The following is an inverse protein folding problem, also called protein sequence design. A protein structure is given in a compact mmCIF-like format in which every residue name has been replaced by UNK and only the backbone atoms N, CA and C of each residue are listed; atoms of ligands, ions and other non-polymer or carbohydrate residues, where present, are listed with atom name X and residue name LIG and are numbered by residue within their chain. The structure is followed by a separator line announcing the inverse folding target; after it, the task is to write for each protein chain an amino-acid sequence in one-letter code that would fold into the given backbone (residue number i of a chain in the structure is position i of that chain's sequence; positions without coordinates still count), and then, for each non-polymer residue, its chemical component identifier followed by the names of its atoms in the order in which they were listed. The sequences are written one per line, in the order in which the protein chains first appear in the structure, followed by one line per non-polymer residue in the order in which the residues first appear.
data_IF_918247648169
#
_entry.id   IF_918247648169
#
_cell.length_a   1.000
_cell.length_b   1.000
_cell.length_c   1.000
_cell.angle_alpha   90.00
_cell.angle_beta   90.00
_cell.angle_gamma   90.00
#
_symmetry.space_group_name_H-M   'P 1'
#
loop_
_entity.id
_entity.type
_entity.pdbx_description
1 polymer ?
#
# COMPACT_ATOMS: atom_id res chain seq x y z
N UNK A 1 -8.98 -20.09 -10.59
CA UNK A 1 -8.55 -19.16 -10.04
C UNK A 1 -6.98 -18.41 -10.54
N UNK A 2 -7.74 -16.70 -10.98
CA UNK A 2 -6.57 -15.84 -11.81
C UNK A 2 -5.27 -15.88 -11.25
N UNK A 3 -4.30 -16.05 -11.46
CA UNK A 3 -3.06 -16.24 -11.19
C UNK A 3 -1.58 -15.01 -11.21
N UNK A 4 -1.13 -13.77 -10.77
CA UNK A 4 -0.04 -13.41 -11.23
C UNK A 4 1.32 -13.62 -10.63
N UNK A 5 2.02 -12.26 -10.24
CA UNK A 5 3.50 -12.41 -9.58
C UNK A 5 3.40 -13.35 -8.09
N UNK A 6 2.06 -13.98 -7.74
CA UNK A 6 2.09 -14.30 -6.50
C UNK A 6 2.78 -13.90 -5.44
N UNK A 7 2.68 -12.26 -4.99
CA UNK A 7 3.14 -11.75 -3.99
C UNK A 7 2.34 -11.39 -3.14
N UNK A 8 0.20 -11.11 -3.34
CA UNK A 8 -0.56 -11.23 -2.59
C UNK A 8 -0.61 -11.41 -0.66
N UNK A 9 -0.72 -11.16 -0.28
CA UNK A 9 -0.47 -11.35 1.32
C UNK A 9 -1.95 -11.91 2.19
N UNK A 10 -3.22 -12.01 0.96
CA UNK A 10 -4.28 -12.38 1.98
C UNK A 10 -5.09 -13.84 1.51
N UNK A 11 -4.40 -14.31 0.57
CA UNK A 11 -4.37 -15.47 -0.22
C UNK A 11 -5.29 -15.63 -1.04
N UNK A 12 -5.73 -14.56 -1.66
CA UNK A 12 -6.14 -14.25 -2.81
C UNK A 12 -6.25 -15.57 -4.15
N UNK A 13 -4.75 -15.50 -4.08
CA UNK A 13 -4.16 -16.01 -5.85
C UNK A 13 -3.66 -17.44 -4.85
N UNK A 14 -4.38 -18.08 -4.01
CA UNK A 14 -4.60 -19.62 -3.72
C UNK A 14 -5.63 -20.31 -4.46
N UNK A 15 -5.14 -21.69 -4.92
CA UNK A 15 -6.43 -22.48 -5.54
C UNK A 15 -6.45 -23.45 -4.42
N UNK A 16 -7.34 -24.30 -4.41
CA UNK A 16 -7.92 -25.21 -3.97
C UNK A 16 -7.85 -26.72 -4.94
N UNK A 17 -8.03 -27.68 -4.73
CA UNK A 17 -7.74 -28.91 -4.77
C UNK A 17 -8.91 -28.74 -6.30
N UNK A 18 -8.78 -29.21 -7.31
CA UNK A 18 -9.95 -29.15 -8.33
C UNK A 18 -9.89 -27.87 -8.95
N UNK A 19 -9.18 -26.55 -8.36
CA UNK A 19 -9.46 -25.46 -9.32
C UNK A 19 -7.89 -25.41 -10.34
N UNK A 20 -8.74 -24.75 -12.08
CA UNK A 20 -7.82 -24.42 -12.65
C UNK A 20 -7.00 -23.23 -12.15
N UNK A 21 -5.80 -23.17 -12.41
CA UNK A 21 -4.96 -21.92 -12.52
C UNK A 21 -4.81 -20.94 -14.00
N UNK A 22 -5.04 -20.01 -13.65
CA UNK A 22 -5.12 -19.14 -15.29
C UNK A 22 -4.13 -18.42 -15.12
N UNK A 23 -2.96 -18.76 -15.25
CA UNK A 23 -0.84 -17.47 -14.92
C UNK A 23 -1.52 -16.82 -16.10
N UNK A 24 -0.92 -15.28 -15.32
CA UNK A 24 -1.09 -14.51 -16.47
C UNK A 24 0.67 -14.21 -16.92
N UNK A 25 1.67 -15.09 -16.68
CA UNK A 25 3.01 -14.75 -16.64
C UNK A 25 3.49 -14.89 -18.20
N UNK A 26 2.89 -15.36 -19.11
CA UNK A 26 3.08 -15.04 -20.39
C UNK A 26 2.42 -14.39 -21.13
N UNK A 27 1.45 -13.35 -20.55
CA UNK A 27 1.20 -12.22 -21.28
C UNK A 27 2.15 -10.50 -20.88
N UNK A 28 3.52 -10.47 -20.79
CA UNK A 28 4.76 -10.18 -20.40
C UNK A 28 5.52 -8.99 -21.34
N UNK A 29 4.40 -8.87 -22.36
CA UNK A 29 4.77 -7.83 -23.65
C UNK A 29 4.48 -6.77 -22.60
N UNK A 30 5.04 -5.56 -23.28
CA UNK A 30 5.19 -3.78 -23.27
C UNK A 30 4.75 -3.96 -24.30
N UNK A 31 4.01 -3.32 -25.14
CA UNK A 31 3.53 -3.18 -26.64
C UNK A 31 3.83 -1.53 -27.21
N UNK A 32 3.23 -1.06 -26.50
CA UNK A 32 3.71 0.69 -27.04
C UNK A 32 4.13 1.36 -25.44
N UNK A 33 5.12 2.27 -25.60
CA UNK A 33 5.08 3.48 -24.81
C UNK A 33 5.14 4.62 -25.51
N UNK A 34 4.34 5.63 -25.21
CA UNK A 34 4.03 6.91 -25.32
C UNK A 34 4.71 8.07 -24.61
N UNK A 35 5.47 9.04 -24.65
CA UNK A 35 6.01 9.37 -23.93
C UNK A 35 5.30 10.79 -24.21
N UNK A 36 4.98 11.04 -25.18
CA UNK A 36 4.05 12.55 -25.40
C UNK A 36 2.50 12.35 -24.11
N UNK A 37 1.83 11.25 -24.84
CA UNK A 37 1.04 11.02 -24.19
C UNK A 37 0.92 10.44 -22.39
N UNK A 38 2.12 10.28 -22.14
CA UNK A 38 2.15 9.75 -21.26
C UNK A 38 1.43 8.18 -20.65
N UNK A 39 1.98 7.37 -21.81
CA UNK A 39 0.42 5.99 -21.78
C UNK A 39 1.49 5.07 -21.78
N UNK A 40 1.05 3.33 -21.46
CA UNK A 40 1.86 2.62 -21.71
C UNK A 40 0.76 1.58 -21.93
N UNK A 41 0.94 0.94 -22.87
CA UNK A 41 0.14 -0.35 -22.95
C UNK A 41 0.97 -1.56 -22.73
N UNK A 42 0.33 -2.66 -21.97
CA UNK A 42 1.04 -3.46 -21.25
C UNK A 42 0.03 -4.81 -21.33
N UNK A 43 0.93 -6.37 -21.46
CA UNK A 43 0.00 -7.05 -21.13
C UNK A 43 0.25 -7.27 -19.26
N UNK A 44 -1.12 -7.87 -18.54
CA UNK A 44 -1.25 -8.30 -17.39
C UNK A 44 -0.11 -9.02 -16.96
N UNK A 45 0.56 -9.53 -17.43
CA UNK A 45 1.58 -10.40 -16.86
C UNK A 45 3.48 -9.47 -16.27
N UNK A 46 3.12 -8.40 -17.21
CA UNK A 46 4.57 -7.40 -17.13
C UNK A 46 4.63 -7.69 -15.74
N UNK A 47 5.95 -7.02 -14.67
CA UNK A 47 6.15 -7.11 -13.56
C UNK A 47 6.22 -5.44 -13.62
N UNK A 48 6.14 -4.81 -12.47
CA UNK A 48 6.22 -3.43 -11.73
C UNK A 48 7.61 -2.73 -12.25
N UNK A 49 8.42 -3.90 -11.80
CA UNK A 49 10.21 -3.43 -11.81
C UNK A 49 10.38 -3.69 -13.74
N UNK A 50 10.31 -4.60 -14.21
CA UNK A 50 10.39 -4.50 -16.06
C UNK A 50 9.29 -3.67 -16.54
N UNK A 51 8.39 -2.80 -16.39
CA UNK A 51 8.01 -1.61 -16.88
C UNK A 51 8.32 -0.30 -16.17
N UNK A 52 9.30 -0.35 -15.14
CA UNK A 52 10.05 0.60 -14.37
C UNK A 52 11.03 1.33 -15.26
N UNK A 53 12.07 -0.23 -15.68
CA UNK A 53 12.62 -0.39 -16.55
C UNK A 53 12.62 0.56 -17.62
N UNK A 54 11.88 -0.15 -18.38
CA UNK A 54 11.12 0.31 -19.65
C UNK A 54 10.78 1.80 -19.99
N UNK A 55 10.02 2.42 -18.83
CA UNK A 55 10.04 3.95 -18.45
C UNK A 55 11.12 4.92 -18.21
N UNK A 56 11.74 4.11 -17.48
CA UNK A 56 13.03 4.81 -17.17
C UNK A 56 13.51 5.53 -18.24
N UNK A 57 13.67 5.16 -19.73
CA UNK A 57 14.79 5.80 -20.62
C UNK A 57 13.84 6.85 -20.81
N UNK A 58 12.76 6.92 -20.94
CA UNK A 58 12.01 7.95 -21.17
C UNK A 58 11.85 9.48 -20.32
N UNK A 59 12.69 8.84 -19.06
CA UNK A 59 12.28 9.70 -17.75
C UNK A 59 10.76 9.52 -17.50
N UNK A 60 9.96 9.02 -17.36
CA UNK A 60 8.53 8.26 -16.96
C UNK A 60 8.23 7.65 -15.72
N UNK A 61 7.54 7.25 -15.00
CA UNK A 61 7.41 6.00 -14.13
C UNK A 61 5.63 5.84 -14.36
N UNK A 62 5.75 4.69 -13.77
CA UNK A 62 4.26 4.18 -13.86
C UNK A 62 3.35 4.41 -12.93
N UNK A 63 3.99 5.67 -11.92
CA UNK A 63 2.98 6.26 -10.90
C UNK A 63 2.59 5.52 -9.39
N UNK A 64 3.68 4.19 -9.14
CA UNK A 64 3.24 3.30 -8.46
C UNK A 64 4.05 2.29 -8.17
N UNK A 65 4.66 2.35 -6.87
CA UNK A 65 5.84 1.55 -6.84
C UNK A 65 5.42 0.80 -5.08
N UNK A 66 6.20 -0.49 -4.84
CA UNK A 66 5.99 -1.51 -3.65
C UNK A 66 7.19 -2.29 -3.93
N UNK A 67 7.70 -2.60 -2.76
CA UNK A 67 8.65 -3.53 -2.46
C UNK A 67 8.49 -5.01 -3.50
N UNK A 68 7.25 -5.56 -3.50
CA UNK A 68 7.36 -6.70 -4.44
C UNK A 68 7.65 -6.60 -5.68
N UNK A 69 8.18 -5.35 -6.18
CA UNK A 69 8.26 -5.06 -7.86
C UNK A 69 8.63 -5.88 -8.67
N UNK A 70 9.71 -6.56 -8.08
CA UNK A 70 10.36 -7.44 -9.05
C UNK A 70 9.33 -9.42 -9.75
N UNK A 71 8.51 -9.49 -8.31
CA UNK A 71 7.42 -10.25 -9.20
C UNK A 71 6.10 -9.28 -9.36
N UNK A 72 5.90 -8.77 -8.93
CA UNK A 72 4.50 -8.40 -8.71
C UNK A 72 4.03 -8.04 -10.23
N UNK A 73 3.03 -8.52 -10.57
CA UNK A 73 2.51 -8.05 -11.99
C UNK A 73 1.34 -6.87 -12.09
N UNK A 74 1.32 -6.33 -13.46
CA UNK A 74 0.23 -5.58 -13.72
C UNK A 74 -1.10 -5.75 -13.11
N UNK A 75 -1.17 -6.96 -14.18
CA UNK A 75 -2.60 -7.51 -13.56
C UNK A 75 -2.95 -7.76 -12.45
N UNK A 76 -2.22 -8.59 -11.66
CA UNK A 76 -2.33 -8.67 -10.22
C UNK A 76 -2.26 -7.15 -8.98
N UNK A 77 -1.61 -6.07 -9.80
CA UNK A 77 -1.68 -4.78 -8.97
C UNK A 77 -3.19 -4.59 -9.58
N UNK A 78 -3.71 -4.33 -10.31
CA UNK A 78 -5.25 -4.24 -10.87
C UNK A 78 -6.22 -4.85 -10.20
N UNK A 79 -6.04 -5.94 -10.26
CA UNK A 79 -6.83 -7.51 -9.31
C UNK A 79 -7.05 -6.71 -8.04
N UNK A 80 -5.88 -6.42 -7.53
CA UNK A 80 -5.75 -5.86 -6.06
C UNK A 80 -6.07 -4.49 -5.37
N UNK A 81 -6.47 -3.85 -6.42
CA UNK A 81 -6.03 -1.83 -6.34
C UNK A 81 -4.72 -1.73 -5.28
N UNK A 82 -3.41 -2.13 -6.14
CA UNK A 82 -2.01 -2.17 -5.21
C UNK A 82 -1.77 -0.70 -5.00
N UNK A 83 -1.93 -0.22 -3.60
CA UNK A 83 -0.82 1.22 -3.18
C UNK A 83 0.48 1.25 -3.44
N UNK A 84 0.94 1.82 -2.54
CA UNK A 84 2.42 1.90 -2.32
C UNK A 84 3.29 3.26 -1.56
N UNK A 85 4.31 3.60 -1.90
CA UNK A 85 4.76 4.69 -1.31
C UNK A 85 4.33 6.17 -2.15
N UNK A 86 3.87 6.19 -3.43
CA UNK A 86 3.55 7.21 -4.32
C UNK A 86 2.09 7.01 -4.46
N UNK A 87 1.32 6.33 -3.21
CA UNK A 87 -0.49 6.44 -3.51
C UNK A 87 -0.89 8.23 -2.81
N UNK A 88 -0.30 8.15 -2.04
CA UNK A 88 -0.43 10.08 -1.39
C UNK A 88 -0.44 11.17 -2.69
N UNK A 89 0.80 11.02 -3.59
CA UNK A 89 0.84 11.85 -4.65
C UNK A 89 -0.24 11.12 -5.79
N UNK A 90 -0.18 10.18 -6.47
CA UNK A 90 -0.36 9.55 -7.86
C UNK A 90 -1.83 8.89 -7.52
N UNK A 91 -2.02 8.55 -6.28
CA UNK A 91 -3.60 7.79 -6.08
C UNK A 91 -2.83 5.96 -6.55
N UNK A 92 -3.77 5.52 -5.72
CA UNK A 92 -3.48 4.16 -5.84
C UNK A 92 -3.38 3.08 -7.51
N UNK A 93 -3.25 1.80 -7.63
CA UNK A 93 -3.78 1.38 -8.79
C UNK A 93 -4.83 2.08 -9.92
N UNK A 94 -6.00 1.98 -9.60
CA UNK A 94 -7.39 2.31 -9.95
C UNK A 94 -6.79 4.34 -10.64
N UNK A 95 -6.04 4.42 -10.51
CA UNK A 95 -5.87 6.16 -10.81
C UNK A 95 -4.48 5.89 -12.00
N UNK A 96 -4.01 4.51 -11.58
CA UNK A 96 -2.99 4.70 -12.60
C UNK A 96 -3.77 3.95 -14.12
N UNK A 97 -5.20 3.20 -14.11
CA UNK A 97 -5.51 2.53 -15.00
C UNK A 97 -6.28 3.57 -16.24
N UNK A 98 -6.13 3.72 -17.31
CA UNK A 98 -7.01 4.30 -18.31
C UNK A 98 -7.82 3.76 -18.76
N UNK A 99 -7.22 2.52 -19.62
CA UNK A 99 -8.40 1.31 -20.25
C UNK A 99 -7.66 -0.35 -19.89
N UNK A 100 -8.58 -1.37 -19.80
CA UNK A 100 -8.76 -2.40 -19.53
C UNK A 100 -8.81 -3.31 -20.72
N UNK A 101 -8.24 -4.55 -21.03
CA UNK A 101 -8.99 -5.76 -21.50
C UNK A 101 -9.37 -6.37 -20.74
N UNK A 102 -10.19 -7.41 -20.47
CA UNK A 102 -10.49 -8.73 -19.94
C UNK A 102 -11.54 -9.89 -20.11
N UNK A 103 -11.01 -10.84 -20.16
CA UNK A 103 -11.96 -11.84 -20.66
C UNK A 103 -12.87 -12.44 -19.31
N UNK A 104 -14.27 -12.34 -19.66
CA UNK A 104 -15.46 -12.15 -18.66
C UNK A 104 -16.11 -13.97 -18.36
N UNK A 105 -16.60 -14.29 -17.20
CA UNK A 105 -16.81 -15.43 -16.78
C UNK A 105 -17.60 -16.25 -17.75
N UNK A 106 -18.52 -15.71 -18.78
CA UNK A 106 -18.52 -16.06 -19.87
C UNK A 106 -17.65 -16.57 -21.22
N UNK A 107 -16.85 -16.20 -20.83
CA UNK A 107 -15.66 -16.31 -21.95
C UNK A 107 -15.47 -15.20 -23.38
N UNK A 108 -16.34 -14.24 -22.58
CA UNK A 108 -16.03 -13.00 -23.94
C UNK A 108 -15.36 -12.08 -23.57
N UNK A 109 -14.94 -11.58 -24.69
CA UNK A 109 -13.70 -10.46 -24.10
C UNK A 109 -13.82 -9.00 -24.48
N UNK A 110 -13.77 -8.28 -23.09
CA UNK A 110 -14.32 -6.93 -22.76
C UNK A 110 -12.79 -6.04 -23.37
N UNK A 111 -13.36 -5.15 -24.28
CA UNK A 111 -11.77 -4.22 -24.71
C UNK A 111 -12.33 -3.04 -24.26
N UNK A 112 -11.20 -2.30 -23.93
CA UNK A 112 -11.73 -0.28 -23.81
C UNK A 112 -10.36 -0.42 -23.24
N UNK A 113 -9.31 -0.56 -24.30
CA UNK A 113 -7.79 -0.09 -23.95
C UNK A 113 -7.63 1.43 -24.85
N UNK A 114 -8.56 2.29 -24.38
CA UNK A 114 -8.48 3.80 -24.58
C UNK A 114 -7.15 4.62 -23.62
N UNK A 115 -6.71 5.54 -24.60
CA UNK A 115 -5.35 5.94 -24.15
C UNK A 115 -5.59 7.58 -23.45
N UNK A 116 -6.49 7.85 -23.39
CA UNK A 116 -7.38 9.37 -22.48
C UNK A 116 -8.06 9.43 -21.24
N UNK A 117 -7.74 10.58 -20.84
CA UNK A 117 -8.10 10.66 -19.28
C UNK A 117 -9.81 10.93 -19.64
N UNK A 118 -10.04 11.30 -20.33
CA UNK A 118 -11.81 11.98 -20.11
C UNK A 118 -12.74 10.82 -21.10
N UNK A 119 -13.04 10.10 -20.15
CA UNK A 119 -14.17 8.97 -21.33
C UNK A 119 -15.13 9.13 -20.36
N UNK A 120 -16.86 9.02 -21.18
CA UNK A 120 -18.07 9.94 -20.06
C UNK A 120 -19.03 8.98 -21.45
N UNK A 121 -18.42 7.95 -22.00
CA UNK A 121 -19.32 6.87 -22.99
C UNK A 121 -20.08 6.07 -22.47
N UNK A 122 -20.87 6.30 -21.04
CA UNK A 122 -21.39 4.95 -20.43
C UNK A 122 -20.57 5.08 -18.82
N UNK A 123 -21.13 4.11 -18.33
CA UNK A 123 -20.49 3.08 -16.94
C UNK A 123 -19.06 2.78 -17.24
N UNK A 124 -18.30 3.32 -16.16
CA UNK A 124 -16.80 2.92 -16.44
C UNK A 124 -16.39 1.75 -15.66
N UNK A 125 -17.21 0.17 -16.46
CA UNK A 125 -16.55 -1.25 -15.89
C UNK A 125 -15.25 -1.62 -15.78
N UNK A 126 -14.52 -0.54 -15.99
CA UNK A 126 -13.00 -1.07 -15.43
C UNK A 126 -12.73 -1.14 -14.19
N UNK A 127 -13.73 -0.16 -13.53
CA UNK A 127 -13.76 -0.22 -12.30
C UNK A 127 -14.32 -1.26 -11.34
N UNK A 128 -15.07 -1.96 -11.99
CA UNK A 128 -15.24 -3.40 -11.45
C UNK A 128 -14.54 -4.62 -11.14
N UNK A 129 -13.74 -4.03 -12.04
CA UNK A 129 -12.24 -5.17 -12.30
C UNK A 129 -11.21 -4.75 -11.37
N UNK A 130 -11.10 -3.39 -11.61
CA UNK A 130 -9.81 -3.16 -10.37
C UNK A 130 -10.31 -3.20 -9.28
N UNK A 131 -9.41 -3.90 -7.76
CA UNK A 131 -9.71 -4.52 -6.73
C UNK A 131 -10.92 -5.51 -6.52
N UNK A 132 -11.33 -6.31 -7.77
CA UNK A 132 -12.18 -7.66 -7.19
C UNK A 132 -11.33 -8.99 -7.07
N UNK A 133 -9.79 -8.60 -7.26
CA UNK A 133 -9.25 -9.69 -6.57
C UNK A 133 -9.61 -11.11 -7.36
N UNK A 134 -9.88 -10.48 -8.92
CA UNK A 134 -10.52 -11.40 -9.98
C UNK A 134 -11.39 -12.24 -10.06
N UNK A 135 -12.41 -11.55 -9.00
CA UNK A 135 -13.95 -12.27 -8.89
C UNK A 135 -14.68 -11.92 -10.51
N UNK A 136 -14.40 -10.61 -10.60
CA UNK A 136 -15.16 -10.17 -11.72
C UNK A 136 -14.88 -10.82 -13.46
N UNK A 137 -13.99 -10.79 -13.31
CA UNK A 137 -13.10 -11.44 -15.01
C UNK A 137 -11.83 -11.29 -14.32
N UNK A 138 -10.67 -11.50 -15.80
CA UNK A 138 -9.80 -12.59 -15.91
C UNK A 138 -8.87 -10.58 -16.51
N UNK A 139 -8.63 -9.91 -16.22
CA UNK A 139 -7.39 -8.95 -16.81
C UNK A 139 -6.34 -9.54 -17.58
N UNK A 140 -6.13 -9.07 -19.02
CA UNK A 140 -5.22 -9.61 -20.27
C UNK A 140 -4.30 -8.76 -20.72
N UNK A 141 -5.04 -7.37 -20.96
CA UNK A 141 -4.30 -5.93 -20.91
C UNK A 141 -4.53 -5.23 -20.32
N UNK A 142 -3.97 -3.78 -20.03
CA UNK A 142 -4.41 -2.73 -19.60
C UNK A 142 -3.16 -0.96 -19.95
N UNK A 143 -4.15 -0.19 -20.61
CA UNK A 143 -3.62 1.23 -20.63
C UNK A 143 -2.93 2.17 -19.02
N UNK A 144 -2.03 2.18 -18.99
CA UNK A 144 -1.33 3.17 -17.55
C UNK A 144 -1.23 4.37 -17.83
N UNK A 145 -1.42 5.58 -17.73
CA UNK A 145 -0.68 6.95 -17.27
C UNK A 145 0.24 6.35 -16.41
N UNK A 146 1.52 7.65 -17.11
CA UNK A 146 2.80 7.45 -16.68
C UNK A 146 3.06 8.88 -16.09
N UNK A 147 3.76 8.80 -14.73
CA UNK A 147 4.17 9.88 -14.31
C UNK A 147 5.93 10.56 -14.15
N UNK A 148 5.56 11.32 -13.35
CA UNK A 148 7.76 11.79 -14.16
C UNK A 148 8.22 11.78 -13.51
N UNK A 149 9.19 11.26 -13.22
CA UNK A 149 10.03 11.33 -12.18
C UNK A 149 11.36 12.30 -12.04
N UNK A 150 11.66 13.03 -10.86
CA UNK A 150 12.28 13.77 -10.67
C UNK A 150 13.66 13.13 -9.73
N UNK A 151 15.14 12.94 -10.47
CA UNK A 151 15.40 12.20 -9.17
C UNK A 151 16.68 13.30 -8.20
N UNK A 152 16.31 14.55 -8.67
CA UNK A 152 17.58 15.11 -7.91
C UNK A 152 16.71 15.56 -6.63
N UNK A 153 16.47 14.74 -5.76
CA UNK A 153 15.92 14.54 -4.08
C UNK A 153 17.16 14.94 -3.08
N UNK A 154 16.51 14.75 -2.19
CA UNK A 154 17.18 15.31 -0.40
C UNK A 154 15.93 14.14 0.19
N UNK A 155 16.47 13.33 1.01
CA UNK A 155 15.81 12.59 2.06
C UNK A 155 16.17 12.77 3.56
N UNK A 156 15.39 13.05 4.44
CA UNK A 156 15.66 13.32 5.88
C UNK A 156 15.34 12.12 7.09
N UNK A 157 15.55 12.27 7.76
CA UNK A 157 14.62 11.27 8.84
C UNK A 157 14.56 12.48 10.17
N UNK A 158 13.50 12.77 10.59
CA UNK A 158 13.31 14.20 11.18
C UNK A 158 12.29 13.37 12.74
N UNK A 159 13.20 13.32 14.13
CA UNK A 159 12.21 13.04 15.38
C UNK A 159 10.81 14.01 15.11
N UNK A 160 9.74 13.26 15.57
CA UNK A 160 8.46 14.05 15.76
C UNK A 160 7.85 13.78 16.80
N UNK A 161 6.75 14.84 17.70
CA UNK A 161 6.58 14.69 18.86
C UNK A 161 5.05 13.51 18.47
N UNK A 162 4.65 13.61 17.31
CA UNK A 162 3.38 13.18 16.89
C UNK A 162 3.39 12.84 15.47
N UNK A 163 1.82 12.28 15.11
CA UNK A 163 1.60 12.56 13.63
C UNK A 163 0.94 13.71 13.31
N UNK A 164 0.01 14.33 14.39
CA UNK A 164 -0.28 15.73 13.96
C UNK A 164 1.06 16.88 13.42
N UNK A 165 2.40 16.32 13.80
CA UNK A 165 3.41 17.26 13.11
C UNK A 165 4.24 17.01 12.14
N UNK A 166 3.85 15.11 11.59
CA UNK A 166 4.53 15.26 10.78
C UNK A 166 3.62 15.62 9.45
N UNK A 167 2.05 15.76 9.46
CA UNK A 167 1.40 16.13 8.61
C UNK A 167 0.95 17.88 8.59
N UNK A 168 1.69 18.47 9.39
CA UNK A 168 2.04 19.85 9.45
C UNK A 168 3.34 20.16 8.74
N UNK A 169 4.27 19.25 8.65
CA UNK A 169 5.41 19.14 7.89
C UNK A 169 5.37 18.81 6.31
N UNK A 170 4.46 17.60 6.20
CA UNK A 170 3.71 17.26 5.02
C UNK A 170 3.32 18.10 4.54
N UNK A 171 1.95 19.26 5.06
CA UNK A 171 1.51 20.51 4.37
C UNK A 171 2.22 21.49 3.76
N UNK A 172 3.55 21.91 4.91
CA UNK A 172 4.22 22.77 4.57
C UNK A 172 5.09 22.54 3.17
N UNK A 173 5.78 20.93 2.94
CA UNK A 173 6.73 20.91 1.94
C UNK A 173 5.68 20.64 0.32
N UNK A 174 4.67 20.29 0.59
CA UNK A 174 3.90 20.31 -0.51
C UNK A 174 3.07 21.66 -1.10
N UNK A 175 2.34 22.59 0.23
CA UNK A 175 2.79 24.11 -0.42
C UNK A 175 3.42 24.59 -1.05
N UNK A 176 4.75 24.19 -1.14
CA UNK A 176 6.25 25.24 -2.11
C UNK A 176 6.14 24.57 -3.48
N UNK A 177 5.75 25.83 -4.30
CA UNK A 177 5.45 25.29 -6.00
C UNK A 177 6.82 24.82 -6.23
N UNK A 178 8.27 25.13 -5.73
CA UNK A 178 9.23 24.73 -6.64
C UNK A 178 9.89 23.14 -5.67
N UNK A 179 9.18 22.54 -5.02
CA UNK A 179 9.26 21.21 -4.66
C UNK A 179 8.27 20.44 -4.88
N UNK A 180 8.16 19.22 -4.55
CA UNK A 180 7.83 18.04 -5.17
C UNK A 180 7.74 16.78 -3.87
N UNK A 181 6.56 16.49 -2.98
CA UNK A 181 6.80 15.70 -2.08
C UNK A 181 7.52 14.40 -2.88
N UNK A 182 8.19 13.62 -2.47
CA UNK A 182 8.79 12.33 -3.33
C UNK A 182 8.50 10.99 -2.01
N UNK A 183 8.63 11.28 -0.87
CA UNK A 183 8.27 10.33 0.48
C UNK A 183 7.78 11.00 1.55
N UNK A 184 6.89 10.33 1.93
CA UNK A 184 6.34 10.67 4.17
C UNK A 184 6.09 9.68 4.80
N UNK A 185 6.54 8.82 5.21
CA UNK A 185 6.93 7.62 6.18
C UNK A 185 6.54 7.73 7.53
N UNK A 186 6.17 7.24 8.64
CA UNK A 186 5.74 7.31 9.79
C UNK A 186 6.26 6.10 10.29
N UNK A 187 7.32 6.26 11.66
CA UNK A 187 7.68 5.10 12.02
C UNK A 187 7.37 5.32 13.41
N UNK A 188 6.71 4.46 14.86
CA UNK A 188 6.78 4.76 15.65
C UNK A 188 8.14 4.14 16.33
N UNK A 189 8.42 5.04 17.49
CA UNK A 189 9.99 4.76 18.08
C UNK A 189 10.05 3.31 18.59
N UNK A 190 9.01 2.47 18.95
CA UNK A 190 10.11 0.71 18.45
C UNK A 190 10.40 -0.04 17.77
N UNK A 191 9.76 0.33 16.57
CA UNK A 191 9.89 0.11 14.88
C UNK A 191 11.41 0.50 14.65
N UNK A 192 11.85 1.75 14.53
CA UNK A 192 12.94 2.13 14.36
C UNK A 192 13.88 1.50 14.92
N UNK A 193 13.94 1.65 16.23
CA UNK A 193 14.58 1.22 17.46
C UNK A 193 15.53 -0.17 16.97
N UNK A 194 14.66 -0.97 16.86
CA UNK A 194 14.66 -2.86 16.24
C UNK A 194 14.96 -3.05 15.44
N UNK A 195 14.83 -1.90 14.19
CA UNK A 195 15.26 -2.04 12.61
C UNK A 195 16.32 -1.58 12.52
N UNK A 196 16.52 -0.37 13.53
CA UNK A 196 18.00 -0.01 13.65
C UNK A 196 19.03 -0.39 13.63
N UNK A 197 18.53 -1.27 15.34
CA UNK A 197 19.52 -2.23 15.53
C UNK A 197 20.07 -3.10 15.09
N UNK A 198 18.78 -3.89 14.06
CA UNK A 198 19.36 -4.94 13.42
C UNK A 198 20.21 -4.82 12.22
N UNK A 199 20.09 -3.34 11.75
CA UNK A 199 20.91 -3.15 10.23
C UNK A 199 21.78 -2.15 11.54
N UNK A 200 22.36 -2.26 11.83
CA UNK A 200 23.84 -1.42 12.63
C UNK A 200 23.50 0.07 12.41
N UNK A 201 22.21 0.74 12.42
CA UNK A 201 22.31 1.80 11.79
C UNK A 201 22.34 2.85 13.36
N UNK A 202 23.14 3.99 13.33
CA UNK A 202 23.22 4.74 14.78
C UNK A 202 22.09 5.67 15.03
N UNK A 203 21.87 5.38 16.21
CA UNK A 203 20.52 6.71 16.48
C UNK A 203 21.28 7.33 17.63
N UNK A 204 21.91 8.14 17.53
CA UNK A 204 22.75 8.49 18.44
C UNK A 204 22.80 10.34 18.35
N UNK A 205 21.94 10.29 17.04
CA UNK A 205 21.41 12.06 16.86
C UNK A 205 20.37 11.90 17.18
N UNK A 206 19.66 10.89 18.01
CA UNK A 206 17.92 10.88 18.03
C UNK A 206 17.72 10.89 19.66
N UNK A 207 17.35 11.96 19.59
CA UNK A 207 17.12 11.73 21.54
C UNK A 207 15.86 10.48 21.83
N UNK A 208 16.07 10.28 23.13
CA UNK A 208 15.61 8.91 23.73
C UNK A 208 14.08 8.40 23.72
N UNK A 209 13.31 9.38 24.07
CA UNK A 209 11.89 9.95 24.25
C UNK A 209 11.44 10.41 23.12
N UNK A 210 12.37 10.09 21.22
CA UNK A 210 11.28 10.82 20.89
C UNK A 210 10.24 9.55 20.26
N UNK A 211 9.22 10.09 20.39
CA UNK A 211 7.82 9.38 20.11
C UNK A 211 7.23 8.49 18.75
N UNK A 212 7.89 9.74 17.69
CA UNK A 212 8.16 8.78 16.46
C UNK A 212 9.07 9.21 15.34
N UNK A 213 9.20 9.15 14.20
CA UNK A 213 10.46 9.28 13.10
C UNK A 213 9.48 8.98 11.43
N UNK A 214 9.62 10.59 11.27
CA UNK A 214 8.76 10.96 9.85
C UNK A 214 10.48 10.71 8.71
N UNK A 215 10.23 9.67 8.00
CA UNK A 215 11.46 9.95 6.75
C UNK A 215 10.49 10.50 5.61
N UNK A 216 11.19 11.28 5.34
CA UNK A 216 10.76 12.50 4.23
C UNK A 216 11.80 12.94 3.17
N UNK A 217 10.79 12.96 2.03
CA UNK A 217 11.85 12.77 0.55
C UNK A 217 11.46 14.33 -0.39
N UNK A 218 12.26 15.02 -0.32
CA UNK A 218 12.02 15.81 -1.40
C UNK A 218 12.72 16.04 -2.88
N UNK A 219 11.97 16.43 -3.93
CA UNK A 219 12.52 16.71 -5.31
C UNK A 219 12.51 18.27 -5.76
N UNK A 220 13.33 18.68 -6.25
CA UNK A 220 13.52 20.50 -6.86
C UNK A 220 14.22 19.94 -7.98
N UNK A 221 14.61 21.31 -8.51
CA UNK A 221 15.79 21.58 -10.01
C UNK A 221 16.96 20.56 -9.64
N UNK A 222 17.38 20.76 -8.53
CA UNK A 222 18.90 20.61 -8.34
C UNK A 222 18.53 19.71 -7.14
N UNK A 223 19.61 18.58 -6.74
CA UNK A 223 20.39 18.03 -5.59
C UNK A 223 20.29 18.95 -4.22
N UNK A 224 21.07 20.04 -4.73
CA UNK A 224 21.39 21.20 -3.54
C UNK A 224 19.98 21.77 -3.62
N UNK A 225 18.86 22.72 -4.31
CA UNK A 225 17.72 22.94 -3.71
C UNK A 225 17.09 22.31 -3.07
N UNK A 226 16.75 20.60 -3.68
CA UNK A 226 16.64 19.60 -2.63
C UNK A 226 16.35 19.74 -1.33
N UNK A 227 17.82 19.78 -1.28
CA UNK A 227 18.68 19.69 0.10
C UNK A 227 18.16 21.32 1.00
N UNK A 228 18.96 22.30 0.28
CA UNK A 228 18.40 23.71 0.81
C UNK A 228 17.12 23.65 1.50
N UNK A 229 16.22 23.87 0.66
CA UNK A 229 14.98 24.24 0.94
C UNK A 229 14.56 22.93 1.78
N UNK A 230 14.44 21.37 1.92
CA UNK A 230 14.63 20.70 3.20
C UNK A 230 14.86 21.10 4.49
N UNK A 231 16.15 21.55 4.13
CA UNK A 231 16.78 22.15 5.64
C UNK A 231 15.85 23.22 6.55
N UNK A 232 16.10 24.33 5.60
CA UNK A 232 15.03 25.39 5.64
C UNK A 232 14.08 25.23 6.40
N UNK A 233 13.05 24.07 5.27
CA UNK A 233 11.62 23.97 5.96
C UNK A 233 11.56 23.20 7.06
N UNK A 234 12.26 22.63 7.85
CA UNK A 234 12.41 22.04 8.83
C UNK A 234 13.02 23.18 9.81
N UNK A 235 13.88 23.41 9.59
CA UNK A 235 14.08 25.02 10.39
C UNK A 235 12.81 25.59 10.48
N UNK A 236 12.58 25.84 10.12
CA UNK A 236 11.12 26.94 9.91
C UNK A 236 10.10 26.81 10.74
N UNK A 237 10.00 25.03 10.96
CA UNK A 237 8.91 24.23 11.38
C UNK A 237 9.45 24.04 13.15
N UNK A 238 11.10 23.79 13.30
CA UNK A 238 11.18 23.33 14.35
C UNK A 238 11.21 23.56 15.99
N UNK A 239 10.82 24.81 16.19
CA UNK A 239 9.98 24.95 17.17
C UNK A 239 8.79 24.93 17.46
N UNK A 240 8.18 25.17 16.23
CA UNK A 240 6.52 25.54 16.41
C UNK A 240 5.81 24.33 16.35
N UNK A 241 6.33 23.12 16.09
CA UNK A 241 6.12 21.91 16.02
C UNK A 241 6.68 20.45 16.63
N UNK A 242 7.81 21.64 17.42
CA UNK A 242 8.33 20.43 18.44
C UNK A 242 9.18 19.61 18.14
N UNK A 243 10.14 19.62 16.79
CA UNK A 243 10.18 18.65 16.22
C UNK A 243 12.01 18.59 17.32
N UNK A 244 12.63 17.39 17.33
CA UNK A 244 13.52 16.99 18.85
C UNK A 244 14.97 16.59 18.03
N UNK A 245 15.29 15.65 16.76
CA UNK A 245 16.23 16.09 16.35
C UNK A 245 15.80 15.80 14.90
N UNK A 246 17.31 15.73 13.46
CA UNK A 246 16.82 15.24 12.34
C UNK A 246 18.11 15.00 11.60
N UNK A 247 17.94 14.35 10.84
CA UNK A 247 19.64 14.14 10.10
C UNK A 247 19.13 14.13 7.99
N UNK A 248 19.73 14.77 7.34
CA UNK A 248 19.34 15.05 6.05
C UNK A 248 20.88 14.19 5.91
N UNK A 249 19.86 13.36 4.45
CA UNK A 249 20.83 12.39 3.85
C UNK A 249 22.37 13.56 3.44
N UNK A 250 23.67 12.80 3.66
CA UNK A 250 24.40 13.49 2.87
C UNK A 250 24.99 12.78 1.82
N UNK A 251 24.70 11.23 1.11
CA UNK A 251 24.49 11.14 0.43
C UNK A 251 23.74 10.08 0.02
N UNK A 252 23.67 9.62 -1.35
CA UNK A 252 22.55 8.77 -2.18
C UNK A 252 22.93 7.48 -1.23
N UNK A 253 24.13 6.69 -0.85
CA UNK A 253 24.23 5.33 0.26
C UNK A 253 23.17 5.57 1.27
N UNK A 254 23.13 6.77 2.11
CA UNK A 254 22.74 7.05 3.44
C UNK A 254 21.27 7.22 2.96
N UNK A 255 20.90 7.86 2.03
CA UNK A 255 19.63 8.17 1.98
C UNK A 255 18.82 6.76 1.72
N UNK A 256 19.43 5.60 0.59
CA UNK A 256 18.93 4.09 0.60
C UNK A 256 19.25 3.47 2.25
N UNK A 257 19.84 3.67 3.45
CA UNK A 257 20.18 2.93 4.41
C UNK A 257 19.16 3.75 5.51
N UNK A 258 18.63 4.92 4.94
CA UNK A 258 17.22 5.66 5.55
C UNK A 258 16.07 4.89 5.19
N UNK A 259 15.98 4.83 3.74
CA UNK A 259 15.16 4.01 3.68
C UNK A 259 15.03 2.16 3.68
N UNK A 260 15.99 1.57 3.64
CA UNK A 260 16.01 0.55 4.49
C UNK A 260 15.38 0.31 5.97
N UNK A 261 15.73 1.42 6.48
CA UNK A 261 15.07 1.56 8.06
C UNK A 261 13.49 1.35 8.05
N UNK A 262 12.72 1.47 7.21
CA UNK A 262 11.42 1.49 6.72
C UNK A 262 10.91 0.54 5.91
N UNK A 263 11.57 -0.33 4.69
CA UNK A 263 11.16 -0.83 3.93
C UNK A 263 11.71 -2.50 4.40
N UNK A 264 12.56 -2.73 5.30
CA UNK A 264 12.99 -4.23 5.77
C UNK A 264 12.29 -4.32 7.24
N UNK A 265 10.94 -5.06 7.02
CA UNK A 265 10.40 -5.33 8.04
C UNK A 265 10.62 -7.04 8.70
N UNK A 266 12.00 -7.34 7.84
CA UNK A 266 11.86 -9.33 8.27
C UNK A 266 12.42 -9.07 9.49
N UNK A 267 13.18 -8.06 10.36
CA UNK A 267 13.38 -8.31 11.40
C UNK A 267 12.23 -8.31 12.83
N UNK A 268 11.08 -8.09 12.36
CA UNK A 268 9.85 -8.37 13.45
C UNK A 268 9.71 -9.74 13.43
N UNK A 269 9.67 -10.29 12.62
CA UNK A 269 9.13 -12.04 12.10
C UNK A 269 10.35 -12.93 13.17
N UNK A 270 11.73 -12.35 12.67
CA UNK A 270 13.29 -13.02 13.55
C UNK A 270 12.97 -12.79 15.12
N UNK A 271 12.46 -11.60 15.36
CA UNK A 271 11.94 -11.24 16.95
C UNK A 271 10.62 -11.86 17.55
N UNK A 272 9.94 -11.79 16.53
CA UNK A 272 8.68 -12.16 17.09
C UNK A 272 8.07 -13.07 15.70
N UNK A 273 8.32 -14.33 16.24
CA UNK A 273 7.78 -15.82 14.64
C UNK A 273 6.10 -15.67 14.98
N UNK A 274 5.89 -15.57 13.43
CA UNK A 274 4.71 -15.81 13.36
C UNK A 274 3.32 -14.30 14.38
N UNK A 275 4.32 -13.43 14.13
CA UNK A 275 3.63 -12.26 14.62
C UNK A 275 2.32 -11.83 13.49
N UNK A 276 0.57 -11.29 14.04
CA UNK A 276 0.38 -11.09 12.91
C UNK A 276 0.13 -10.03 13.03
N UNK A 277 -0.09 -9.90 11.48
CA UNK A 277 0.41 -8.32 10.74
C UNK A 277 -0.71 -7.87 10.28
N UNK A 278 -1.04 -6.56 9.67
CA UNK A 278 -2.39 -5.67 9.48
C UNK A 278 -1.94 -4.59 8.97
N UNK A 279 -2.90 -4.38 7.81
CA UNK A 279 -2.61 -3.45 6.69
C UNK A 279 -4.09 -3.03 7.01
N UNK A 280 -4.39 -1.30 7.60
CA UNK A 280 -5.24 -0.76 7.73
C UNK A 280 -5.06 0.67 7.08
N UNK A 281 -6.07 1.75 6.96
CA UNK A 281 -6.32 3.05 7.15
C UNK A 281 -7.47 3.76 8.15
N UNK A 282 -7.01 5.26 8.58
CA UNK A 282 -7.51 5.60 8.97
C UNK A 282 -7.59 7.28 8.83
N UNK A 283 -8.36 8.32 8.97
CA UNK A 283 -8.21 9.46 8.88
C UNK A 283 -7.08 9.74 9.32
N UNK A 284 -5.83 10.41 8.32
CA UNK A 284 -4.59 11.08 9.18
C UNK A 284 -4.62 11.79 9.71
N UNK A 285 -5.45 12.78 10.27
CA UNK A 285 -5.64 13.70 11.48
C UNK A 285 -6.12 12.56 12.62
N UNK A 286 -6.12 11.14 12.46
CA UNK A 286 -7.07 10.64 13.76
C UNK A 286 -5.71 9.20 13.91
N UNK A 287 -4.69 9.15 13.26
CA UNK A 287 -3.58 8.32 13.39
C UNK A 287 -3.27 8.56 14.83
N UNK A 288 -2.39 9.32 15.67
CA UNK A 288 -2.30 9.59 17.40
C UNK A 288 -2.74 8.65 18.15
N UNK A 289 -4.63 9.17 18.12
CA UNK A 289 -5.52 8.20 18.82
C UNK A 289 -5.88 7.15 18.76
N UNK A 290 -5.40 6.75 17.07
CA UNK A 290 -5.94 5.03 16.85
C UNK A 290 -4.29 4.53 17.53
N UNK A 291 -3.44 4.73 17.10
CA UNK A 291 -2.27 4.50 17.50
C UNK A 291 -2.18 3.91 19.27
N UNK A 292 -2.52 5.16 19.99
CA UNK A 292 -2.87 4.60 21.38
C UNK A 292 -4.19 3.80 21.62
N UNK A 293 -4.92 3.87 21.59
CA UNK A 293 -6.14 3.10 21.52
C UNK A 293 -6.04 1.76 21.35
N UNK A 294 -4.91 1.59 20.14
CA UNK A 294 -5.26 -0.07 19.55
C UNK A 294 -3.98 -0.31 20.54
N UNK A 295 -2.48 0.77 21.17
CA UNK A 295 -2.14 0.15 22.24
C UNK A 295 -2.96 -0.44 23.98
N UNK A 296 -4.10 0.24 23.74
CA UNK A 296 -5.04 0.20 25.01
C UNK A 296 -5.65 -1.11 24.90
N UNK A 297 -6.06 -1.38 23.61
CA UNK A 297 -7.00 -2.62 23.25
C UNK A 297 -6.14 -4.03 23.42
N UNK A 298 -4.88 -3.60 22.89
CA UNK A 298 -4.23 -5.08 22.92
C UNK A 298 -3.53 -5.34 24.35
N UNK A 299 -3.48 -4.39 24.82
CA UNK A 299 -3.18 -4.87 26.16
C UNK A 299 -4.54 -5.08 27.15
N UNK A 300 -5.35 -5.27 27.11
CA UNK A 300 -6.93 -5.64 27.61
C UNK A 300 -6.78 -7.06 26.86
N UNK A 301 -6.79 -7.45 25.34
CA UNK A 301 -6.14 -9.33 25.53
C UNK A 301 -5.06 -9.72 26.45
N UNK A 302 -4.11 -8.78 26.47
CA UNK A 302 -3.26 -9.41 27.31
C UNK A 302 -2.14 -8.29 27.87
N UNK A 303 -1.81 -7.93 28.87
CA UNK A 303 -0.77 -6.94 29.60
C UNK A 303 0.46 -7.08 28.75
N UNK A 304 1.06 -7.94 27.97
CA UNK A 304 2.71 -8.51 27.50
C UNK A 304 2.70 -8.09 25.85
N UNK A 305 1.54 -7.69 25.41
CA UNK A 305 1.12 -7.78 23.89
C UNK A 305 1.31 -6.05 23.52
N UNK A 306 2.12 -5.44 22.57
CA UNK A 306 2.19 -4.45 21.70
C UNK A 306 2.33 -4.38 20.26
N UNK A 307 2.34 -3.74 19.84
CA UNK A 307 2.52 -3.28 18.03
C UNK A 307 3.59 -2.75 17.74
N UNK A 308 4.51 -3.25 16.68
CA UNK A 308 4.80 -2.35 15.72
C UNK A 308 4.45 -1.46 14.83
N UNK A 309 4.20 -0.12 14.53
CA UNK A 309 3.02 0.55 13.97
C UNK A 309 4.03 1.64 13.16
N UNK A 310 3.86 1.37 11.81
CA UNK A 310 4.25 2.19 11.07
C UNK A 310 4.00 2.60 9.20
N UNK A 311 3.85 3.41 8.65
CA UNK A 311 3.40 3.21 7.12
C UNK A 311 3.39 4.76 6.47
N UNK A 312 2.37 5.01 5.62
CA UNK A 312 2.26 6.09 4.67
C UNK A 312 1.55 7.03 5.67
N UNK A 313 1.90 7.96 6.66
CA UNK A 313 0.78 8.70 7.40
C UNK A 313 0.63 10.19 6.34
N UNK A 314 0.77 10.11 5.01
CA UNK A 314 0.12 11.13 4.38
C UNK A 314 -1.25 10.63 3.42
N UNK A 315 -1.45 9.27 3.77
CA UNK A 315 -2.73 8.82 3.43
C UNK A 315 -3.56 7.83 4.34
N UNK A 316 -2.91 8.12 5.53
CA UNK A 316 -3.47 7.46 6.67
C UNK A 316 -3.25 6.05 6.62
N UNK A 317 -2.20 5.17 6.11
CA UNK A 317 -2.01 3.78 5.71
C UNK A 317 -1.01 3.39 7.24
N UNK A 318 -1.64 2.33 7.67
CA UNK A 318 -0.40 1.75 9.53
C UNK A 318 -0.58 0.27 8.68
N UNK A 319 0.54 -0.12 8.59
CA UNK A 319 0.93 -1.33 8.93
C UNK A 319 1.78 -1.70 9.80
N UNK A 320 0.66 -2.61 10.64
CA UNK A 320 0.89 -2.88 11.88
C UNK A 320 1.18 -4.63 12.59
N UNK A 321 2.26 -4.54 12.98
CA UNK A 321 2.84 -6.02 13.65
C UNK A 321 2.42 -6.50 15.00
N UNK A 322 1.54 -7.04 15.35
CA UNK A 322 1.52 -7.57 16.85
C UNK A 322 2.09 -8.55 17.85
N UNK A 323 2.68 -7.93 18.68
CA UNK A 323 4.11 -8.73 19.02
C UNK A 323 3.74 -8.63 20.65
N UNK A 324 4.50 -9.90 20.99
CA UNK A 324 4.33 -10.35 22.69
C UNK A 324 4.53 -11.89 22.32
N UNK A 325 4.46 -12.23 24.00
CA UNK A 325 4.20 -13.73 24.07
C UNK A 325 2.97 -14.51 24.12
N UNK A 326 3.42 -15.42 22.89
CA UNK A 326 1.43 -15.84 22.82
C UNK A 326 0.68 -15.18 21.63
N UNK A 327 1.26 -14.29 21.03
CA UNK A 327 0.32 -13.57 19.82
C UNK A 327 -0.01 -14.12 18.85
N UNK A 328 0.98 -16.08 18.66
CA UNK A 328 0.17 -16.56 17.49
C UNK A 328 -0.25 -17.78 18.43
N UNK A 329 -0.69 -17.92 19.66
CA UNK A 329 -1.65 -18.91 20.93
C UNK A 329 -2.85 -19.35 19.83
N UNK A 330 -3.52 -20.43 19.83
CA UNK A 330 -4.89 -20.66 19.23
C UNK A 330 -5.79 -19.91 20.96
N UNK A 331 -6.57 -19.51 19.39
CA UNK A 331 -7.73 -18.62 20.50
C UNK A 331 -7.27 -17.04 20.35
N UNK A 332 -6.04 -16.45 20.22
CA UNK A 332 -5.61 -15.34 20.40
C UNK A 332 -5.96 -14.40 19.26
N UNK A 333 -6.00 -14.79 17.95
CA UNK A 333 -5.91 -14.28 16.54
C UNK A 333 -7.56 -13.32 16.67
N UNK A 334 -8.98 -13.84 17.02
CA UNK A 334 -10.21 -13.02 17.24
C UNK A 334 -9.47 -12.28 17.87
N UNK A 335 -9.00 -12.14 19.30
CA UNK A 335 -9.31 -10.87 20.32
C UNK A 335 -7.96 -10.18 19.86
N UNK A 336 -7.17 -10.31 19.06
CA UNK A 336 -6.24 -9.55 18.05
C UNK A 336 -6.68 -8.87 16.99
N UNK A 337 -7.52 -9.17 16.53
CA UNK A 337 -8.12 -8.70 14.88
C UNK A 337 -9.23 -7.45 15.29
N UNK A 338 -10.10 -7.67 16.63
CA UNK A 338 -11.22 -7.01 17.09
C UNK A 338 -10.28 -6.06 17.53
N UNK A 339 -9.49 -6.05 18.57
CA UNK A 339 -8.12 -4.74 18.76
C UNK A 339 -7.68 -3.68 18.11
N UNK A 340 -7.45 -4.82 16.44
CA UNK A 340 -7.18 -3.56 15.82
C UNK A 340 -7.84 -2.99 15.06
N UNK A 341 -9.21 -4.11 13.91
CA UNK A 341 -10.65 -3.63 13.48
C UNK A 341 -11.54 -2.84 14.14
N UNK A 342 -11.86 -2.80 15.62
CA UNK A 342 -12.81 -2.04 16.39
C UNK A 342 -13.09 -0.63 16.06
N UNK A 343 -11.14 -0.21 16.47
CA UNK A 343 -10.69 1.45 16.26
C UNK A 343 -10.59 2.03 14.60
N UNK A 344 -10.50 1.08 14.14
CA UNK A 344 -10.73 1.39 12.61
C UNK A 344 -12.16 1.78 12.02
N UNK A 345 -12.87 0.53 12.50
CA UNK A 345 -14.36 0.98 12.45
C UNK A 345 -15.22 2.15 12.49
N UNK A 346 -14.77 2.50 14.27
CA UNK A 346 -14.93 3.24 14.95
C UNK A 346 -14.93 4.76 14.08
N UNK A 347 -13.75 4.90 13.43
CA UNK A 347 -13.38 6.17 12.89
C UNK A 347 -13.69 6.03 11.16
N UNK A 348 -14.57 5.50 10.82
CA UNK A 348 -14.91 5.31 9.01
C UNK A 348 -13.57 4.93 8.77
N UNK A 349 -12.44 3.87 8.58
CA UNK A 349 -11.11 3.69 8.15
C UNK A 349 -11.74 2.63 7.28
N UNK A 350 -10.13 2.13 7.08
CA UNK A 350 -10.57 0.73 6.63
C UNK A 350 -9.82 -0.66 6.82
N UNK A 351 -10.48 -1.75 7.33
CA UNK A 351 -9.32 -2.93 7.88
C UNK A 351 -8.76 -3.64 6.91
N UNK A 352 -8.87 -2.85 5.35
CA UNK A 352 -7.60 -3.18 4.31
C UNK A 352 -7.13 -1.99 3.60
N UNK A 353 -6.09 -1.77 3.32
CA UNK A 353 -5.81 -0.70 2.57
C UNK A 353 -4.98 -1.18 1.67
N UNK A 354 -4.26 -1.96 1.38
CA UNK A 354 -3.76 -2.21 0.08
C UNK A 354 -4.11 -3.68 -0.22
N UNK A 355 -3.26 -4.66 0.46
CA UNK A 355 -3.56 -5.74 0.49
C UNK A 355 -4.93 -6.91 -0.36
N UNK A 356 -5.88 -5.99 -0.25
CA UNK A 356 -6.95 -6.55 -0.42
C UNK A 356 -7.89 -7.74 0.57
N UNK A 357 -8.68 -8.24 0.31
CA UNK A 357 -9.55 -9.58 1.61
C UNK A 357 -9.12 -10.95 1.00
N UNK A 358 -9.53 -11.40 0.12
CA UNK A 358 -8.72 -12.95 0.06
C UNK A 358 -9.29 -13.50 0.63
N UNK A 359 -8.73 -14.64 1.48
CA UNK A 359 -9.20 -15.65 2.46
C UNK A 359 -8.90 -15.40 4.05
N UNK A 360 -7.96 -14.43 4.09
CA UNK A 360 -7.40 -14.51 5.36
C UNK A 360 -8.34 -13.30 5.96
N UNK A 361 -8.72 -12.45 5.38
CA UNK A 361 -9.31 -11.36 6.13
C UNK A 361 -11.33 -11.19 5.30
N UNK A 362 -11.46 -12.49 5.65
CA UNK A 362 -12.68 -13.34 5.28
C UNK A 362 -13.70 -12.69 6.23
N UNK A 363 -13.22 -12.86 8.18
CA UNK A 363 -13.53 -12.64 9.13
C UNK A 363 -14.19 -11.09 9.25
N UNK A 364 -13.02 -10.49 8.59
CA UNK A 364 -13.22 -8.78 9.20
C UNK A 364 -14.09 -8.44 7.88
N UNK A 365 -14.17 -8.80 6.66
CA UNK A 365 -14.72 -8.48 5.94
C UNK A 365 -16.53 -8.43 5.83
N UNK A 366 -16.88 -9.57 6.52
CA UNK A 366 -18.25 -9.95 6.73
C UNK A 366 -18.44 -9.34 8.33
N UNK A 367 -17.41 -9.11 8.98
CA UNK A 367 -18.21 -8.58 10.76
C UNK A 367 -17.67 -7.01 10.29
N UNK A 368 -16.85 -6.25 10.01
CA UNK A 368 -16.52 -4.74 9.66
C UNK A 368 -16.77 -4.34 8.59
N UNK A 369 -16.82 -4.69 7.14
CA UNK A 369 -16.92 -4.55 6.11
C UNK A 369 -18.90 -3.88 5.72
N UNK A 370 -18.66 -3.00 5.18
CA UNK A 370 -20.03 -2.75 4.58
C UNK A 370 -21.07 -3.32 4.43
N UNK A 371 -22.48 -4.05 4.73
CA UNK A 371 -23.18 -4.87 4.24
C UNK A 371 -23.89 -4.39 3.43
N UNK A 372 -24.53 -3.35 2.62
CA UNK A 372 -24.88 -3.03 1.89
C UNK A 372 -24.26 -3.18 0.56
N UNK A 373 -23.08 -2.37 0.44
CA UNK A 373 -22.00 -2.61 -0.12
C UNK A 373 -21.64 -4.51 -0.09
N UNK A 374 -21.18 -5.02 0.20
CA UNK A 374 -21.25 -6.63 0.32
C UNK A 374 -22.49 -7.20 -0.96
N UNK A 375 -23.60 -6.81 -0.32
CA UNK A 375 -24.65 -7.15 -1.18
C UNK A 375 -24.86 -6.58 -2.18
N UNK A 376 -24.34 -5.77 -3.11
CA UNK A 376 -24.64 -4.87 -4.46
C UNK A 376 -22.87 -5.78 -5.03
N UNK A 377 -22.18 -5.82 -3.87
CA UNK A 377 -21.32 -6.75 -4.75
C UNK A 377 -21.03 -8.36 -5.40
N UNK A 378 -22.45 -8.97 -4.42
CA UNK A 378 -23.01 -10.21 -4.48
C UNK A 378 -23.37 -10.52 -5.42
N UNK A 379 -24.67 -9.76 -5.67
CA UNK A 379 -25.25 -9.26 -7.01
C UNK A 379 -25.35 -8.85 -8.15
N UNK A 380 -23.87 -8.25 -8.32
CA UNK A 380 -23.21 -8.23 -9.05
C UNK A 380 -22.41 -9.69 -9.62
N UNK A 381 -21.68 -10.05 -8.81
CA UNK A 381 -21.18 -11.59 -8.71
C UNK A 381 -21.74 -12.31 -9.36
N UNK A 382 -23.55 -12.98 -8.77
CA UNK A 382 -24.32 -13.32 -9.17
C UNK A 382 -24.80 -13.12 -10.85
N UNK A 383 -24.67 -12.28 -11.38
CA UNK A 383 -25.05 -11.92 -12.67
C UNK A 383 -23.67 -11.78 -13.61
N UNK A 384 -22.68 -11.77 -13.19
CA UNK A 384 -21.73 -11.72 -13.68
C UNK A 384 -20.75 -13.20 -14.19
N UNK A 385 -21.32 -13.94 -13.03
CA UNK A 385 -20.47 -15.08 -13.07
C UNK A 385 -21.10 -16.09 -12.29
N UNK A 386 -22.31 -16.40 -13.00
CA UNK A 386 -23.66 -17.45 -12.23
C UNK A 386 -23.35 -18.84 -11.98
N UNK A 387 -22.33 -19.53 -12.50
CA UNK A 387 -21.65 -20.43 -12.34
C UNK A 387 -20.14 -20.26 -11.12
N UNK A 388 -20.37 -19.16 -10.67
CA UNK A 388 -19.34 -19.30 -9.41
C UNK A 388 -17.75 -19.09 -9.84
N UNK A 389 -17.45 -19.37 -11.13
CA UNK A 389 -16.16 -20.28 -11.92
C UNK A 389 -14.58 -18.79 -11.35
N UNK A 390 -15.02 -17.77 -10.98
CA UNK A 390 -13.68 -17.05 -10.86
C UNK A 390 -13.68 -16.76 -9.81
N UNK A 391 -12.27 -17.26 -8.95
CA UNK A 391 -12.22 -17.22 -7.83
C UNK A 391 -12.98 -17.34 -6.51
N UNK A 392 -13.34 -18.60 -6.43
CA UNK A 392 -14.60 -18.97 -5.82
C UNK A 392 -14.22 -19.49 -4.17
N UNK A 393 -15.10 -18.95 -3.23
CA UNK A 393 -14.40 -18.92 -2.03
C UNK A 393 -13.75 -17.68 -1.55
N UNK A 394 -13.58 -16.72 -2.37
CA UNK A 394 -13.11 -15.19 -2.00
C UNK A 394 -14.12 -14.21 -1.94
N UNK A 395 -13.71 -13.08 -1.35
CA UNK A 395 -14.58 -11.66 -2.24
C UNK A 395 -15.29 -11.77 -3.18
N UNK A 396 -16.49 -11.16 -3.92
CA UNK A 396 -17.24 -10.92 -2.65
C UNK A 396 -17.67 -12.83 -2.20
N UNK A 397 -17.93 -12.51 -0.76
CA UNK A 397 -18.23 -14.56 -0.50
C UNK A 397 -19.09 -14.43 -0.52
N UNK A 398 -19.93 -15.42 -1.46
CA UNK A 398 -21.57 -15.85 -1.53
C UNK A 398 -21.70 -16.82 -0.24
N UNK A 399 -23.02 -16.74 -0.37
CA UNK A 399 -23.65 -17.60 0.82
C UNK A 399 -23.79 -19.38 0.59
N UNK A 400 -23.57 -19.33 -0.70
CA UNK A 400 -23.40 -21.08 -1.58
C UNK A 400 -22.11 -21.12 -1.59
N UNK A 401 -20.92 -20.29 -0.93
CA UNK A 401 -19.64 -21.15 -0.93
C UNK A 401 -19.39 -21.41 0.00
N UNK A 402 -18.99 -23.12 0.15
CA UNK A 402 -18.38 -24.14 1.40
C UNK A 402 -17.27 -23.17 2.29
N UNK A 403 -17.91 -23.13 3.49
CA UNK A 403 -17.36 -22.59 4.45
C UNK A 403 -16.00 -23.63 4.94
N UNK A 404 -14.53 -23.36 4.08
CA UNK A 404 -13.38 -23.96 4.08
C UNK A 404 -13.28 -23.46 5.49
#
# INVERSE_FOLDING_TARGET
MPQGGRTGLVGGGISRPGELILSTARLDRIEAIDPLARTVTVGAGVTLQALQEATADVGLIPGIDLAARGSATIGGMIATNAGGILAFRNGVMRHQVLGIEAVMPDGSLVSDLTRVLKVSAGPDIKQLLIGSEGAYGFVTRAVLKLESFNPMRATALVGVPDATAALALIAHFRSRPALQLEGAELMWQRYLRDSAADKGFDLGWLEADTPAILLMEVSAGSEAEAREALEEGLAALWEEHGLTSGIVAASLDQARRFWALREDGDFMYRHFPAAPSFDVSVPPGALDGYVDGLRQRLKAVDPGFDAYVYGHVADGNLHISVIGNGVAAPGVKEPIEDAVYTGVAELGGSFSAEHGVGTEKRRAYLSYGNASRRAVAQAIKAALDPKNLFNPGKVPYRADAPRT
#
